data_IF_645810516053
#
_entry.id   IF_645810516053
#
_cell.length_a   1.000
_cell.length_b   1.000
_cell.length_c   1.000
_cell.angle_alpha   90.00
_cell.angle_beta   90.00
_cell.angle_gamma   90.00
#
_symmetry.space_group_name_H-M   'P 1'
#
loop_
_entity.id
_entity.type
_entity.pdbx_description
1 polymer ?
#
# COMPACT_ATOMS: atom_id res chain seq x y z
N UNK A 1 6.28 -7.92 -23.65
CA UNK A 1 5.49 -8.01 -22.46
C UNK A 1 5.73 -7.17 -20.96
N UNK A 2 4.62 -6.05 -20.39
CA UNK A 2 4.83 -5.66 -19.14
C UNK A 2 5.03 -6.54 -18.29
N UNK A 3 5.76 -6.10 -17.67
CA UNK A 3 6.17 -6.81 -16.19
C UNK A 3 5.98 -6.33 -14.85
N UNK A 4 5.37 -6.77 -14.13
CA UNK A 4 4.95 -6.59 -12.68
C UNK A 4 5.55 -6.63 -11.43
N UNK A 5 5.44 -6.42 -10.18
CA UNK A 5 5.44 -7.00 -9.33
C UNK A 5 5.19 -5.81 -7.88
N UNK A 6 4.48 -6.93 -6.35
CA UNK A 6 4.38 -6.42 -5.62
C UNK A 6 5.22 -6.01 -4.17
N UNK A 7 5.17 -5.22 -3.96
CA UNK A 7 6.48 -4.93 -2.57
C UNK A 7 5.67 -4.42 -1.65
N UNK A 8 5.52 -4.74 -0.20
CA UNK A 8 5.13 -4.45 0.66
C UNK A 8 6.01 -4.30 2.08
N UNK A 9 5.44 -3.92 2.92
CA UNK A 9 6.17 -3.30 4.30
C UNK A 9 4.78 -3.64 4.80
N UNK A 10 5.08 -4.91 6.11
CA UNK A 10 4.08 -5.77 7.46
C UNK A 10 4.81 -5.22 8.02
N UNK A 11 4.60 -5.48 9.38
CA UNK A 11 4.32 -5.48 10.33
C UNK A 11 3.86 -6.76 11.53
N UNK A 12 2.73 -6.74 11.79
CA UNK A 12 1.70 -7.38 12.40
C UNK A 12 1.19 -9.00 10.92
N UNK A 13 1.72 -8.68 9.56
CA UNK A 13 0.69 -10.10 8.30
C UNK A 13 -0.31 -9.38 8.01
N UNK A 14 -0.83 -8.52 8.30
CA UNK A 14 -2.16 -8.16 7.29
C UNK A 14 -1.78 -7.42 5.81
N UNK A 15 -1.00 -6.65 5.91
CA UNK A 15 -0.51 -5.99 4.86
C UNK A 15 0.41 -6.89 3.83
N UNK A 16 0.93 -7.74 4.46
CA UNK A 16 1.30 -9.12 3.70
C UNK A 16 -0.27 -9.93 3.15
N UNK A 17 -0.55 -10.52 3.74
CA UNK A 17 -1.82 -11.18 3.43
C UNK A 17 -2.39 -10.27 2.08
N UNK A 18 -2.86 -9.34 2.34
CA UNK A 18 -3.32 -8.09 1.27
C UNK A 18 -2.40 -8.27 0.02
N UNK A 19 -0.92 -7.96 0.01
CA UNK A 19 -0.29 -7.72 -1.18
C UNK A 19 -0.02 -9.08 -1.19
N UNK A 20 -0.18 -10.39 -0.94
CA UNK A 20 -0.28 -11.56 -1.72
C UNK A 20 -1.30 -12.00 -2.68
N UNK A 21 -2.89 -11.64 -2.35
CA UNK A 21 -3.75 -11.74 -2.74
C UNK A 21 -3.91 -10.23 -4.07
N UNK A 22 -3.39 -9.18 -3.76
CA UNK A 22 -3.17 -7.98 -5.11
C UNK A 22 -2.26 -9.30 -6.23
N UNK A 23 -1.11 -10.08 -5.41
CA UNK A 23 -0.31 -9.99 -6.09
C UNK A 23 -0.73 -11.50 -7.12
N UNK A 24 -1.41 -12.11 -6.59
CA UNK A 24 -2.68 -12.97 -6.80
C UNK A 24 -3.37 -13.14 -8.67
N UNK A 25 -4.17 -11.54 -8.17
CA UNK A 25 -4.89 -11.18 -8.62
C UNK A 25 -4.02 -10.47 -10.33
N UNK A 26 -2.81 -10.24 -10.19
CA UNK A 26 -2.17 -9.63 -10.59
C UNK A 26 -1.39 -10.57 -11.72
N UNK A 27 -1.27 -12.11 -10.80
CA UNK A 27 -0.69 -12.69 -11.65
C UNK A 27 0.92 -12.70 -11.82
N UNK A 28 1.58 -12.39 -10.52
CA UNK A 28 2.97 -12.02 -9.92
C UNK A 28 3.26 -12.92 -8.77
N UNK A 29 4.74 -12.52 -8.28
CA UNK A 29 5.42 -12.56 -7.05
C UNK A 29 5.04 -11.08 -6.20
N UNK A 30 4.66 -11.33 -4.58
CA UNK A 30 5.24 -10.28 -4.10
C UNK A 30 6.02 -10.61 -2.78
N UNK A 31 6.81 -9.11 -2.54
CA UNK A 31 8.26 -9.31 -1.74
C UNK A 31 8.06 -7.98 -0.68
N UNK A 32 8.14 -8.76 0.42
CA UNK A 32 8.53 -7.72 2.06
C UNK A 32 10.08 -7.20 0.82
N UNK A 33 10.05 -5.47 2.14
CA UNK A 33 10.38 -5.20 2.25
C UNK A 33 12.21 -4.94 2.21
N UNK A 34 12.45 -6.56 2.84
CA UNK A 34 13.89 -7.21 3.12
C UNK A 34 14.14 -7.63 1.89
N UNK A 35 13.44 -7.85 1.21
CA UNK A 35 13.94 -9.24 0.00
C UNK A 35 13.49 -8.74 -1.53
N UNK A 36 13.57 -7.50 -1.69
CA UNK A 36 13.01 -6.70 -2.84
C UNK A 36 14.13 -7.21 -3.98
N UNK A 37 13.82 -7.39 -4.95
CA UNK A 37 14.49 -7.84 -6.15
C UNK A 37 15.05 -6.72 -7.22
N UNK A 38 15.78 -6.86 -8.13
CA UNK A 38 16.29 -5.57 -8.87
C UNK A 38 15.54 -5.24 -9.81
N UNK A 39 14.82 -3.75 -9.72
CA UNK A 39 13.50 -3.53 -9.93
C UNK A 39 13.45 -3.17 -11.50
N UNK A 40 14.86 -3.52 -12.30
CA UNK A 40 15.27 -2.66 -13.45
C UNK A 40 14.23 -2.99 -14.52
N UNK A 41 13.70 -4.62 -14.82
CA UNK A 41 12.96 -5.02 -15.85
C UNK A 41 11.24 -5.22 -15.24
N UNK A 42 11.25 -4.31 -14.50
CA UNK A 42 9.70 -4.30 -14.11
C UNK A 42 9.20 -2.60 -14.53
N UNK A 43 8.21 -3.22 -14.90
CA UNK A 43 7.46 -1.98 -15.34
C UNK A 43 6.55 -1.13 -14.43
N UNK A 44 5.68 -1.70 -13.99
CA UNK A 44 4.80 -1.69 -12.77
C UNK A 44 5.32 -2.25 -11.55
N UNK A 45 5.23 -1.50 -10.33
CA UNK A 45 5.33 -2.11 -9.22
C UNK A 45 4.70 -1.27 -8.31
N UNK A 46 3.48 -1.77 -7.39
CA UNK A 46 2.83 -2.06 -6.79
C UNK A 46 3.44 -1.74 -5.30
N UNK A 47 2.87 -0.93 -4.48
CA UNK A 47 3.75 -0.74 -3.13
C UNK A 47 2.45 -0.53 -1.98
N UNK A 48 2.80 -1.27 -0.71
CA UNK A 48 2.07 -1.53 0.06
C UNK A 48 2.61 -1.14 1.07
N UNK A 49 2.04 -0.61 2.40
CA UNK A 49 2.40 -0.01 3.81
C UNK A 49 1.58 0.03 4.80
N UNK A 50 1.92 -0.60 5.42
CA UNK A 50 0.97 0.08 6.91
C UNK A 50 0.73 1.03 7.15
N UNK A 51 -0.64 1.74 7.69
CA UNK A 51 -0.68 3.30 8.59
C UNK A 51 -1.16 2.72 9.62
N UNK A 52 -0.82 3.74 10.84
CA UNK A 52 -1.48 3.90 12.09
C UNK A 52 -1.60 5.24 12.57
N UNK A 53 -2.78 5.51 13.11
CA UNK A 53 -3.55 7.01 13.23
C UNK A 53 -3.49 7.83 12.59
N UNK A 54 -4.25 7.65 11.47
CA UNK A 54 -3.88 8.06 9.89
C UNK A 54 -2.40 9.01 9.67
N UNK A 55 -1.41 8.25 9.86
CA UNK A 55 -0.24 8.29 9.35
C UNK A 55 0.48 7.12 9.00
N UNK A 56 1.29 7.69 7.97
CA UNK A 56 2.29 6.30 7.76
C UNK A 56 3.31 6.38 8.61
N UNK A 57 3.92 5.00 9.35
CA UNK A 57 4.66 4.66 10.09
C UNK A 57 5.56 5.36 9.82
N UNK A 58 6.67 5.43 10.67
CA UNK A 58 8.52 5.28 10.58
C UNK A 58 9.26 4.85 10.06
N UNK A 59 8.57 3.73 9.71
CA UNK A 59 8.96 2.19 9.28
C UNK A 59 9.16 2.37 7.73
N UNK A 60 7.37 2.58 7.86
CA UNK A 60 7.07 2.61 6.15
C UNK A 60 7.33 3.72 5.40
N UNK A 61 7.47 5.47 5.80
CA UNK A 61 8.28 6.43 5.23
C UNK A 61 9.67 6.14 4.54
N UNK A 62 9.90 5.11 6.02
CA UNK A 62 11.70 5.14 5.28
C UNK A 62 11.75 4.32 4.34
N UNK A 63 10.78 2.76 4.34
CA UNK A 63 11.16 2.01 3.33
C UNK A 63 10.40 3.02 1.74
N UNK A 64 9.22 3.46 1.92
CA UNK A 64 8.94 3.88 0.78
C UNK A 64 10.10 5.45 0.13
N UNK A 65 10.77 5.99 1.34
CA UNK A 65 11.93 6.92 0.68
C UNK A 65 13.41 5.81 0.26
N UNK A 66 13.38 4.79 0.64
CA UNK A 66 14.32 4.10 -0.10
C UNK A 66 13.98 3.50 -1.17
N UNK A 67 12.88 2.97 -1.41
CA UNK A 67 12.58 1.99 -3.04
C UNK A 67 12.12 3.26 -4.02
N UNK A 68 11.92 4.82 -3.96
CA UNK A 68 11.63 5.16 -4.55
C UNK A 68 12.45 5.50 -5.62
N UNK A 69 14.21 5.22 -5.26
CA UNK A 69 15.05 5.45 -5.79
C UNK A 69 15.29 4.92 -6.94
N UNK A 70 14.74 3.64 -7.12
CA UNK A 70 14.62 2.50 -7.95
C UNK A 70 13.14 2.59 -8.82
N UNK A 71 12.41 3.73 -8.20
CA UNK A 71 10.99 3.90 -9.49
C UNK A 71 11.06 4.62 -10.65
N UNK A 72 12.30 5.31 -10.91
CA UNK A 72 12.06 6.26 -12.24
C UNK A 72 12.12 5.74 -13.30
N UNK A 73 10.85 6.17 -13.99
CA UNK A 73 10.75 5.85 -15.39
C UNK A 73 8.94 4.84 -15.01
N UNK A 74 8.91 4.59 -14.31
CA UNK A 74 7.87 3.54 -13.79
C UNK A 74 6.36 3.44 -13.33
N UNK A 75 5.94 2.71 -13.95
CA UNK A 75 4.24 3.33 -13.31
C UNK A 75 3.86 2.36 -11.96
N UNK A 76 3.37 3.50 -10.63
CA UNK A 76 3.43 2.78 -9.35
C UNK A 76 1.96 2.80 -9.37
N UNK A 77 1.56 1.50 -8.57
CA UNK A 77 -0.20 1.81 -7.94
C UNK A 77 0.38 1.69 -6.32
N UNK A 78 -0.53 2.29 -4.84
CA UNK A 78 -0.54 2.31 -4.10
C UNK A 78 -1.15 1.61 -3.10
N UNK A 79 -1.37 0.92 -2.03
CA UNK A 79 -2.47 0.03 -1.37
C UNK A 79 -1.64 0.43 0.04
N UNK A 80 -2.61 0.52 0.95
CA UNK A 80 -2.39 0.49 2.63
C UNK A 80 -3.34 -0.44 3.20
N UNK A 81 -2.90 -0.72 4.32
CA UNK A 81 -3.64 -1.35 5.44
C UNK A 81 -3.59 -0.69 6.81
N UNK A 82 -4.94 -0.12 7.50
CA UNK A 82 -5.45 0.98 8.45
C UNK A 82 -6.03 -0.04 9.42
N UNK A 83 -5.75 0.30 10.71
CA UNK A 83 -6.93 -0.38 11.48
C UNK A 83 -7.87 0.61 11.94
N UNK A 84 -8.23 1.86 11.52
CA UNK A 84 -9.48 3.18 11.25
C UNK A 84 -9.84 2.69 10.79
N UNK A 85 -11.20 3.21 10.60
CA UNK A 85 -12.08 3.40 9.40
C UNK A 85 -12.25 4.43 8.48
N UNK A 86 -12.56 4.33 7.48
CA UNK A 86 -12.48 4.87 6.22
C UNK A 86 -13.00 6.34 6.15
N UNK A 87 -14.04 6.56 7.31
CA UNK A 87 -14.83 7.93 7.46
C UNK A 87 -14.69 8.67 8.28
N UNK A 88 -13.25 8.07 9.05
CA UNK A 88 -12.99 8.99 9.91
C UNK A 88 -12.52 10.51 9.23
N UNK A 89 -13.06 11.76 9.56
CA UNK A 89 -12.43 12.65 8.62
C UNK A 89 -11.54 13.23 9.76
N UNK A 90 -10.45 13.58 9.16
CA UNK A 90 -9.90 14.24 9.68
C UNK A 90 -9.77 16.04 9.91
N UNK A 91 -9.94 16.80 10.67
CA UNK A 91 -10.05 18.18 10.89
C UNK A 91 -8.87 18.63 11.94
N UNK A 92 -7.87 19.43 10.53
CA UNK A 92 -7.52 20.83 11.04
C UNK A 92 -8.47 21.92 11.44
N UNK A 93 -8.11 22.91 12.53
CA UNK A 93 -8.80 23.60 12.59
C UNK A 93 -8.96 25.11 11.65
N UNK A 94 -8.41 24.56 10.49
CA UNK A 94 -8.87 25.79 9.38
C UNK A 94 -8.47 24.89 7.72
N UNK A 95 -8.99 23.69 8.21
CA UNK A 95 -9.52 22.72 6.89
C UNK A 95 -10.55 22.33 6.87
N UNK A 96 -11.15 22.06 5.79
CA UNK A 96 -12.03 20.99 5.13
C UNK A 96 -12.12 20.14 5.59
N UNK A 97 -12.84 18.80 6.23
CA UNK A 97 -13.19 17.68 6.72
C UNK A 97 -12.55 16.63 5.45
N UNK A 98 -11.42 15.74 5.41
CA UNK A 98 -10.67 15.11 4.64
C UNK A 98 -10.94 13.82 4.52
N UNK A 99 -11.18 12.89 3.88
CA UNK A 99 -11.09 11.13 4.31
C UNK A 99 -9.48 10.96 4.36
N UNK A 100 -9.46 9.94 5.53
CA UNK A 100 -8.21 9.56 6.32
C UNK A 100 -7.49 9.06 5.02
N UNK A 101 -7.96 8.08 4.18
CA UNK A 101 -7.69 7.09 3.08
C UNK A 101 -7.03 8.64 2.06
N UNK A 102 -7.62 9.68 1.47
CA UNK A 102 -6.95 10.25 0.52
C UNK A 102 -5.83 11.27 1.07
N UNK A 103 -5.92 12.16 2.25
CA UNK A 103 -4.82 12.00 3.06
C UNK A 103 -3.57 10.75 3.04
N UNK A 104 -3.53 10.11 3.22
CA UNK A 104 -2.65 8.71 3.39
C UNK A 104 -2.06 8.58 1.91
N UNK A 105 -3.04 8.14 0.50
CA UNK A 105 -2.41 8.10 -0.61
C UNK A 105 -1.75 9.83 -0.88
N UNK A 106 -1.98 10.40 -0.49
CA UNK A 106 -1.42 12.19 -0.54
C UNK A 106 0.31 11.68 0.24
N UNK A 107 0.00 11.31 1.10
CA UNK A 107 1.40 11.29 1.52
C UNK A 107 2.13 9.98 1.13
N UNK A 108 1.72 9.02 0.85
CA UNK A 108 2.67 7.95 0.35
C UNK A 108 2.97 8.68 -1.25
N UNK A 109 2.45 9.13 -2.29
CA UNK A 109 2.36 9.87 -3.13
C UNK A 109 3.07 10.78 -3.08
N UNK A 110 3.35 11.87 -2.37
CA UNK A 110 4.71 13.03 -2.00
C UNK A 110 5.97 12.06 -1.88
N UNK A 111 5.99 10.72 -1.30
CA UNK A 111 7.05 10.71 -0.97
C UNK A 111 7.94 9.77 -1.82
N UNK A 112 6.83 8.75 -2.59
CA UNK A 112 7.52 8.17 -3.43
C UNK A 112 7.72 8.75 -5.17
N UNK A 113 6.78 10.00 -5.00
CA UNK A 113 7.16 10.84 -6.20
C UNK A 113 8.10 11.73 -5.84
N UNK A 114 8.83 12.25 -5.15
CA UNK A 114 10.11 13.29 -4.20
C UNK A 114 11.17 13.35 -5.62
N UNK A 115 11.50 13.93 -6.41
CA UNK A 115 12.57 14.16 -7.12
C UNK A 115 12.74 12.47 -8.13
N UNK A 116 11.61 12.30 -8.40
CA UNK A 116 11.70 11.18 -9.30
C UNK A 116 10.77 11.08 -10.38
N UNK A 117 11.07 10.60 -11.45
CA UNK A 117 9.91 10.40 -12.49
C UNK A 117 9.20 9.04 -12.94
N UNK A 118 7.97 8.99 -11.95
CA UNK A 118 7.16 7.84 -11.74
C UNK A 118 5.75 8.52 -11.83
N UNK A 119 5.19 7.60 -12.77
CA UNK A 119 3.67 7.45 -13.34
C UNK A 119 2.97 6.74 -11.74
N UNK A 120 2.14 7.64 -11.03
CA UNK A 120 1.25 6.81 -9.81
C UNK A 120 0.24 7.36 -10.86
N UNK A 121 -0.50 5.98 -10.47
CA UNK A 121 -1.98 5.80 -11.18
C UNK A 121 -2.75 5.87 -9.87
N UNK A 122 -3.90 6.20 -10.96
CA UNK A 122 -5.31 6.65 -10.00
C UNK A 122 -5.47 5.46 -8.95
N UNK A 123 -6.14 4.22 -9.65
CA UNK A 123 -6.10 2.73 -9.45
C UNK A 123 -5.48 2.43 -7.72
N UNK A 124 -6.17 2.56 -6.91
CA UNK A 124 -5.16 2.32 -5.81
C UNK A 124 -6.11 1.67 -4.26
N UNK A 125 -5.73 0.86 -3.40
CA UNK A 125 -6.42 0.12 -2.87
C UNK A 125 -6.31 0.52 -1.45
N UNK A 126 -6.90 0.22 -0.37
CA UNK A 126 -6.89 -0.12 1.09
C UNK A 126 -7.97 -0.71 1.75
N UNK A 127 -7.65 -1.67 3.04
CA UNK A 127 -8.46 -2.25 3.92
C UNK A 127 -8.22 -1.84 5.33
N UNK A 128 -8.83 -2.76 6.09
CA UNK A 128 -9.14 -2.44 7.44
C UNK A 128 -7.76 -3.79 7.74
N UNK A 129 -6.59 -3.49 8.86
CA UNK A 129 -6.26 -4.22 9.31
C UNK A 129 -6.27 -4.59 10.75
N UNK A 130 -5.76 -5.46 11.53
CA UNK A 130 -5.34 -5.90 13.02
C UNK A 130 -4.64 -4.43 13.72
N UNK A 131 -4.85 -3.90 15.14
CA UNK A 131 -4.24 -3.64 15.71
C UNK A 131 -3.56 -4.28 16.53
N UNK A 132 -2.50 -4.35 16.40
CA UNK A 132 -1.21 -5.32 17.82
C UNK A 132 -0.32 -4.00 18.18
N UNK A 133 -0.31 -4.78 19.51
CA UNK A 133 0.17 -3.67 20.66
C UNK A 133 1.19 -4.56 21.45
N UNK A 134 2.33 -4.69 21.67
CA UNK A 134 3.17 -5.72 22.58
C UNK A 134 2.73 -7.23 22.45
N UNK A 135 2.41 -7.55 21.35
CA UNK A 135 1.98 -8.98 20.52
C UNK A 135 0.62 -9.34 21.04
N UNK A 136 -0.30 -8.37 21.44
CA UNK A 136 -1.65 -8.62 21.88
C UNK A 136 -2.42 -7.95 21.09
N UNK A 137 -3.23 -8.49 20.47
CA UNK A 137 -4.75 -7.67 19.37
C UNK A 137 -5.18 -6.93 20.31
N UNK A 138 -5.31 -5.59 20.08
CA UNK A 138 -5.93 -4.50 20.30
C UNK A 138 -7.42 -4.12 19.85
N UNK A 139 -7.64 -4.19 18.70
CA UNK A 139 -8.30 -3.66 18.02
C UNK A 139 -8.47 -4.57 16.25
N UNK A 140 -9.94 -4.60 15.73
CA UNK A 140 -10.12 -4.91 14.65
C UNK A 140 -9.13 -6.35 13.97
N UNK A 141 -9.88 -7.65 15.27
CA UNK A 141 -9.36 -8.63 15.13
C UNK A 141 -10.35 -9.45 13.86
N UNK A 142 -9.85 -10.03 13.31
CA UNK A 142 -10.74 -11.10 12.12
C UNK A 142 -10.14 -10.00 10.83
N UNK A 143 -9.84 -8.92 11.03
CA UNK A 143 -9.51 -7.85 10.08
C UNK A 143 -7.69 -8.61 9.39
N UNK A 144 -7.44 -8.28 7.82
CA UNK A 144 -8.72 -8.30 6.79
C UNK A 144 -9.44 -9.91 6.83
N UNK A 145 -11.27 -9.35 6.44
CA UNK A 145 -11.85 -10.39 6.28
C UNK A 145 -11.16 -10.87 5.22
N UNK A 146 -12.21 -11.98 4.43
CA UNK A 146 -12.11 -12.82 3.09
C UNK A 146 -12.48 -12.31 2.06
N UNK A 147 -13.49 -11.57 2.72
CA UNK A 147 -14.18 -10.46 1.69
C UNK A 147 -13.32 -9.46 0.73
N UNK A 148 -12.48 -8.57 2.12
CA UNK A 148 -11.52 -7.65 1.83
C UNK A 148 -10.02 -8.20 1.28
N UNK A 149 -9.91 -9.20 1.31
CA UNK A 149 -8.75 -10.07 0.61
C UNK A 149 -9.32 -10.44 -0.98
N UNK A 150 -10.56 -10.68 -0.99
CA UNK A 150 -10.75 -11.00 -2.24
C UNK A 150 -11.21 -9.51 -3.04
N UNK A 151 -11.31 -8.14 -2.72
CA UNK A 151 -11.45 -7.05 -3.26
C UNK A 151 -10.26 -6.73 -3.43
N UNK A 152 -8.53 -7.25 -2.51
CA UNK A 152 -7.40 -6.87 -2.85
C UNK A 152 -7.16 -7.95 -3.92
N UNK A 153 -8.09 -8.98 -4.50
CA UNK A 153 -7.36 -9.86 -5.23
C UNK A 153 -8.08 -8.84 -6.70
N UNK A 154 -8.98 -8.69 -6.73
CA UNK A 154 -9.86 -8.01 -7.85
C UNK A 154 -9.05 -6.52 -8.40
N UNK A 155 -8.44 -5.75 -6.90
CA UNK A 155 -7.52 -4.99 -7.71
C UNK A 155 -6.34 -5.12 -8.54
N UNK A 156 -6.20 -6.04 -7.71
CA UNK A 156 -4.78 -6.69 -8.96
C UNK A 156 -5.08 -7.32 -9.95
N UNK A 157 -6.61 -8.00 -10.37
CA UNK A 157 -7.41 -8.21 -11.49
C UNK A 157 -7.23 -6.77 -12.62
N UNK A 158 -7.70 -5.60 -11.60
CA UNK A 158 -8.07 -4.84 -12.46
C UNK A 158 -6.75 -3.98 -12.97
N UNK A 159 -5.53 -3.86 -12.22
CA UNK A 159 -4.10 -3.51 -12.58
C UNK A 159 -3.73 -4.43 -13.83
N UNK A 160 -4.24 -5.95 -13.45
CA UNK A 160 -3.44 -6.36 -14.89
C UNK A 160 -4.08 -5.95 -16.18
N UNK A 161 -5.35 -5.56 -16.07
CA UNK A 161 -6.22 -5.07 -17.44
C UNK A 161 -5.62 -3.59 -17.79
N UNK A 162 -4.20 -3.01 -17.20
CA UNK A 162 -3.88 -1.96 -17.36
C UNK A 162 -2.17 -1.83 -17.97
N UNK A 163 -1.93 -2.94 -17.95
CA UNK A 163 -0.86 -3.60 -18.49
C UNK A 163 -0.83 -4.21 -19.93
#
# INVERSE_FOLDING_TARGET
MVKAIVLYNSHTGNTEKVAKKIAEGLGVESFDKKNIPDLKDYDLVVLGSWVIMGRISFGGARYLRRIRRKLAGKKVALFFTSAGPDENHWKTENEAPRKIKDIMFESMTKIVNKNQNVTILSERFYCTGVISMFGKVQDKEGHPTDEELELAKAFGEQLKDLL
#
